data_IF_058286079355
#
_entry.id   IF_058286079355
#
_cell.length_a   1.000
_cell.length_b   1.000
_cell.length_c   1.000
_cell.angle_alpha   90.00
_cell.angle_beta   90.00
_cell.angle_gamma   90.00
#
_symmetry.space_group_name_H-M   'P 1'
#
loop_
_entity.id
_entity.type
_entity.pdbx_description
1 polymer ?
#
# COMPACT_ATOMS: atom_id res chain seq x y z
N UNK A 1 -9.04 -0.84 -28.45
CA UNK A 1 -8.64 0.29 -27.04
C UNK A 1 -7.93 0.35 -25.93
N UNK A 2 -6.82 1.51 -25.93
CA UNK A 2 -5.68 0.95 -25.03
C UNK A 2 -6.08 1.33 -23.70
N UNK A 3 -5.75 0.07 -22.62
CA UNK A 3 -6.35 0.14 -21.59
C UNK A 3 -5.24 0.98 -20.68
N UNK A 4 -4.85 2.01 -20.03
CA UNK A 4 -3.87 2.75 -19.61
C UNK A 4 -3.37 2.23 -18.47
N UNK A 5 -1.90 1.83 -18.40
CA UNK A 5 -1.88 0.70 -17.27
C UNK A 5 -1.05 1.55 -15.92
N UNK A 6 -1.28 1.55 -14.89
CA UNK A 6 -0.91 2.34 -14.03
C UNK A 6 0.53 2.21 -13.53
N UNK A 7 1.51 3.36 -13.18
CA UNK A 7 2.69 2.84 -13.27
C UNK A 7 3.27 4.03 -11.93
N UNK A 8 4.60 3.76 -11.56
CA UNK A 8 4.81 4.04 -10.32
C UNK A 8 4.51 6.15 -10.04
N UNK A 9 4.19 6.49 -9.26
CA UNK A 9 3.95 7.98 -9.05
C UNK A 9 4.82 8.27 -8.17
N UNK A 10 5.10 9.88 -7.78
CA UNK A 10 5.77 10.59 -6.95
C UNK A 10 4.65 10.30 -5.49
N UNK A 11 5.31 9.93 -4.39
CA UNK A 11 5.04 9.74 -3.36
C UNK A 11 4.70 10.49 -2.87
N UNK A 12 2.83 11.33 -2.36
CA UNK A 12 3.32 12.78 -1.71
C UNK A 12 2.03 12.32 -0.65
N UNK A 13 2.97 12.09 0.54
CA UNK A 13 1.63 11.68 1.79
C UNK A 13 1.73 12.85 2.70
N UNK A 14 0.22 12.99 3.21
CA UNK A 14 -0.01 14.00 3.72
C UNK A 14 0.65 14.29 5.22
N UNK A 15 -0.05 15.29 6.38
CA UNK A 15 0.55 15.20 7.60
C UNK A 15 0.60 13.96 8.79
N UNK A 16 -0.62 13.10 8.29
CA UNK A 16 -1.08 12.04 8.99
C UNK A 16 -0.02 10.84 7.99
N UNK A 17 0.74 11.26 7.15
CA UNK A 17 1.47 9.77 6.58
C UNK A 17 0.75 9.00 5.47
N UNK A 18 -0.60 9.45 5.06
CA UNK A 18 -1.30 8.68 3.96
C UNK A 18 -1.54 8.94 3.04
N UNK A 19 -1.53 8.34 1.86
CA UNK A 19 -1.64 8.70 0.48
C UNK A 19 -2.35 7.38 -0.54
N UNK A 20 -3.06 8.09 -1.40
CA UNK A 20 -2.74 7.16 -2.52
C UNK A 20 -3.00 7.79 -3.70
N UNK A 21 -2.07 6.46 -4.74
CA UNK A 21 -1.94 6.42 -6.06
C UNK A 21 -3.07 7.13 -6.73
N UNK A 22 -2.70 8.53 -7.45
CA UNK A 22 -4.00 9.37 -8.41
C UNK A 22 -4.62 7.92 -9.30
N UNK A 23 -4.16 7.02 -9.93
CA UNK A 23 -4.79 6.16 -10.37
C UNK A 23 -5.47 5.14 -10.00
N UNK A 24 -5.14 5.09 -9.00
CA UNK A 24 -5.65 3.59 -8.17
C UNK A 24 -7.31 3.94 -7.62
N UNK A 25 -7.90 3.22 -8.36
CA UNK A 25 -9.55 3.13 -8.30
C UNK A 25 -10.23 3.16 -7.22
N UNK A 26 -11.47 3.86 -6.77
CA UNK A 26 -12.01 3.40 -5.30
C UNK A 26 -12.70 2.69 -5.71
N UNK A 27 -12.40 1.35 -4.56
CA UNK A 27 -13.21 0.41 -4.76
C UNK A 27 -14.04 0.69 -3.10
N UNK A 28 -14.24 1.41 -2.94
CA UNK A 28 -14.86 1.59 -1.87
C UNK A 28 -14.17 1.17 -0.73
N UNK A 29 -15.14 0.58 0.52
CA UNK A 29 -14.41 0.22 1.88
C UNK A 29 -14.38 -0.96 2.39
N UNK A 30 -14.29 -2.11 0.84
CA UNK A 30 -13.41 -3.57 1.04
C UNK A 30 -13.14 -3.47 -0.49
N UNK A 31 -12.17 -4.23 -0.41
CA UNK A 31 -11.56 -4.56 -1.38
C UNK A 31 -11.94 -5.95 -1.77
N UNK A 32 -12.74 -6.60 -2.60
CA UNK A 32 -13.26 -7.93 -3.36
C UNK A 32 -12.76 -8.06 -4.37
N UNK A 33 -13.99 -8.48 -5.11
CA UNK A 33 -13.91 -8.78 -6.76
C UNK A 33 -13.38 -7.92 -7.91
N UNK A 34 -13.72 -6.43 -7.54
CA UNK A 34 -13.20 -5.43 -8.68
C UNK A 34 -12.04 -5.18 -8.70
N UNK A 35 -11.59 -5.67 -7.06
CA UNK A 35 -9.78 -4.80 -6.83
C UNK A 35 -9.12 -6.21 -7.63
N UNK A 36 -9.35 -7.38 -7.55
CA UNK A 36 -9.10 -8.77 -7.89
C UNK A 36 -8.74 -8.80 -9.79
N UNK A 37 -9.80 -8.07 -10.14
CA UNK A 37 -10.47 -8.10 -11.78
C UNK A 37 -9.38 -6.79 -11.99
N UNK A 38 -9.21 -5.82 -11.96
CA UNK A 38 -7.94 -4.84 -11.88
C UNK A 38 -7.08 -4.70 -12.08
N UNK A 39 -6.57 -6.16 -11.09
CA UNK A 39 -4.81 -6.10 -10.94
C UNK A 39 -4.42 -7.20 -11.66
N UNK A 40 -5.76 -7.61 -11.97
CA UNK A 40 -5.58 -8.92 -13.76
C UNK A 40 -5.43 -8.15 -15.12
N UNK A 41 -6.71 -7.57 -15.43
CA UNK A 41 -6.44 -6.38 -16.26
C UNK A 41 -5.01 -5.26 -16.23
N UNK A 42 -4.36 -4.93 -15.04
CA UNK A 42 -3.25 -4.22 -15.16
C UNK A 42 -2.12 -5.40 -15.16
N UNK A 43 -2.34 -6.57 -15.02
CA UNK A 43 -1.29 -7.21 -15.23
C UNK A 43 -0.46 -7.02 -13.72
N UNK A 44 -0.97 -7.04 -12.92
CA UNK A 44 -0.26 -6.55 -11.62
C UNK A 44 -0.08 -7.97 -10.69
N UNK A 45 0.72 -7.98 -9.70
CA UNK A 45 0.69 -8.55 -8.64
C UNK A 45 0.94 -7.55 -7.51
N UNK A 46 0.41 -7.79 -6.42
CA UNK A 46 0.07 -6.90 -4.96
C UNK A 46 0.43 -7.33 -3.68
N UNK A 47 0.89 -6.49 -2.70
CA UNK A 47 1.48 -7.17 -1.79
C UNK A 47 0.95 -6.24 -0.44
N UNK A 48 0.76 -6.40 0.73
CA UNK A 48 0.22 -5.55 1.60
C UNK A 48 1.60 -5.80 2.41
N UNK A 49 1.70 -4.65 3.42
CA UNK A 49 2.77 -4.65 4.31
C UNK A 49 1.94 -3.94 5.56
N UNK A 50 1.45 -4.38 6.93
CA UNK A 50 1.11 -3.99 8.07
C UNK A 50 1.78 -3.21 8.55
N UNK A 51 1.61 -1.81 9.42
CA UNK A 51 2.36 -1.15 9.84
C UNK A 51 3.02 -1.76 10.76
N UNK A 52 1.67 -2.87 11.74
CA UNK A 52 2.35 -3.65 12.84
C UNK A 52 3.30 -4.33 13.15
N UNK A 53 2.75 -4.96 11.72
CA UNK A 53 4.47 -5.92 11.07
C UNK A 53 5.84 -5.34 11.33
N UNK A 54 5.82 -4.52 10.44
CA UNK A 54 7.05 -3.76 10.27
C UNK A 54 7.19 -2.73 10.78
N UNK A 55 7.17 -2.30 11.98
CA UNK A 55 7.79 -0.94 13.11
C UNK A 55 8.25 -1.98 13.72
N UNK A 56 9.52 -1.32 13.62
CA UNK A 56 10.56 -1.25 14.69
C UNK A 56 10.25 -1.66 16.22
N UNK A 57 10.47 -2.39 17.38
CA UNK A 57 10.09 -3.08 18.84
C UNK A 57 9.54 -1.37 19.58
N UNK A 58 10.74 -0.77 19.21
CA UNK A 58 10.22 0.21 20.17
C UNK A 58 9.35 1.35 19.68
N UNK A 59 9.04 1.63 18.49
CA UNK A 59 7.62 1.58 17.95
C UNK A 59 6.42 1.43 17.88
N UNK A 60 6.33 0.21 18.22
CA UNK A 60 5.25 -0.82 18.70
C UNK A 60 5.14 -0.70 20.23
N UNK A 61 6.14 -0.61 21.03
CA UNK A 61 5.91 -0.31 22.52
C UNK A 61 4.98 0.86 22.60
N UNK A 62 5.62 2.57 21.83
CA UNK A 62 4.97 3.29 21.54
C UNK A 62 3.73 3.66 21.97
N UNK A 63 3.27 2.69 20.90
CA UNK A 63 1.21 2.27 20.35
C UNK A 63 1.01 1.41 21.62
N UNK A 64 1.82 0.37 21.73
CA UNK A 64 1.02 -0.15 23.14
C UNK A 64 0.60 1.14 24.18
N UNK A 65 1.71 1.96 24.48
CA UNK A 65 1.50 2.65 25.72
C UNK A 65 0.25 3.46 25.21
N UNK A 66 0.47 3.84 24.16
CA UNK A 66 -0.53 5.59 23.57
C UNK A 66 -1.70 4.76 23.42
N UNK A 67 -1.97 4.01 23.12
CA UNK A 67 -3.17 3.52 22.58
C UNK A 67 -3.93 4.19 20.97
N UNK A 68 -2.94 4.90 20.44
CA UNK A 68 -2.96 5.65 19.52
C UNK A 68 -1.57 5.19 18.55
N UNK A 69 -2.03 4.88 17.23
CA UNK A 69 -1.61 4.56 16.21
C UNK A 69 -1.07 5.75 15.02
N UNK A 70 -1.91 6.69 15.49
CA UNK A 70 -2.14 7.58 14.39
C UNK A 70 -0.64 8.43 14.12
N UNK A 71 0.13 9.08 15.24
CA UNK A 71 1.00 9.41 15.16
C UNK A 71 2.58 8.79 14.42
N UNK A 72 2.12 7.63 14.60
CA UNK A 72 3.51 6.76 13.76
C UNK A 72 3.03 6.71 12.79
N UNK A 73 2.22 6.58 11.58
CA UNK A 73 1.73 6.60 10.43
C UNK A 73 2.65 7.14 9.31
N UNK A 74 2.65 8.77 9.99
CA UNK A 74 3.86 9.68 9.53
C UNK A 74 4.98 9.68 9.34
N UNK A 75 5.38 8.54 10.84
CA UNK A 75 7.08 8.29 10.76
C UNK A 75 7.43 6.35 9.91
N UNK A 76 6.25 5.98 9.60
CA UNK A 76 6.78 4.99 9.38
C UNK A 76 6.67 5.17 7.83
N UNK A 77 8.02 4.15 7.15
CA UNK A 77 8.39 3.86 6.20
C UNK A 77 8.61 2.67 5.81
N UNK A 78 7.16 2.28 5.35
CA UNK A 78 6.80 0.72 4.95
C UNK A 78 8.07 0.10 3.79
N UNK A 79 8.54 -0.97 4.30
CA UNK A 79 9.42 -1.66 3.86
C UNK A 79 8.54 -2.89 2.71
N UNK A 80 9.46 -2.29 1.30
CA UNK A 80 9.07 -2.71 -0.14
C UNK A 80 9.77 -3.89 0.61
N UNK A 81 8.28 -5.21 -0.23
CA UNK A 81 8.79 -5.85 -0.25
C UNK A 81 10.32 -7.00 -1.30
N UNK A 82 10.07 -8.24 -1.14
CA UNK A 82 11.47 -8.39 -1.66
C UNK A 82 11.36 -8.51 -3.22
N UNK A 83 12.11 -8.31 -3.71
CA UNK A 83 12.21 -8.08 -5.25
C UNK A 83 12.32 -6.85 -5.67
N UNK A 84 12.19 -6.82 -7.10
CA UNK A 84 12.40 -5.56 -7.97
C UNK A 84 11.33 -4.93 -8.41
N UNK A 85 11.19 -3.99 -8.67
CA UNK A 85 9.99 -2.82 -9.52
C UNK A 85 8.60 -2.68 -8.56
N UNK A 86 8.67 -2.96 -7.46
CA UNK A 86 7.58 -2.67 -6.39
C UNK A 86 7.44 -1.43 -6.66
N UNK A 87 6.16 -0.77 -6.47
CA UNK A 87 5.67 0.56 -6.29
C UNK A 87 4.39 1.06 -5.20
N UNK A 88 4.45 2.27 -4.77
CA UNK A 88 3.23 1.82 -4.00
C UNK A 88 2.27 2.82 -4.47
N UNK A 89 0.99 1.48 -4.24
CA UNK A 89 0.11 2.07 -4.53
C UNK A 89 -0.98 2.73 -3.11
N UNK A 90 -0.43 2.55 -2.49
CA UNK A 90 -1.20 3.50 -1.30
C UNK A 90 -0.48 3.34 0.23
N UNK A 91 -1.31 3.91 1.42
CA UNK A 91 -1.56 4.00 2.59
C UNK A 91 -1.98 4.49 3.12
N UNK A 92 -3.00 3.86 4.21
CA UNK A 92 -4.37 3.68 4.38
C UNK A 92 -4.81 3.69 6.04
N UNK A 93 -5.26 4.12 6.57
CA UNK A 93 -5.71 3.15 8.08
C UNK A 93 -6.90 2.38 7.41
N UNK A 94 -6.58 0.82 8.17
CA UNK A 94 -7.27 -0.45 8.20
C UNK A 94 -7.84 -0.56 9.38
N UNK A 95 -8.75 -1.91 9.70
CA UNK A 95 -9.26 -2.25 10.94
C UNK A 95 -7.99 -2.33 11.86
N UNK A 96 -6.80 -2.69 11.77
CA UNK A 96 -5.67 -3.08 13.09
C UNK A 96 -4.55 -2.56 12.68
N UNK A 97 -4.67 -1.06 12.02
CA UNK A 97 -3.69 -0.03 12.08
C UNK A 97 -3.46 0.37 10.52
N UNK A 98 -2.58 0.85 10.02
CA UNK A 98 -2.30 1.14 8.80
C UNK A 98 -1.78 0.59 7.37
N UNK A 99 -1.96 0.22 6.51
CA UNK A 99 -1.65 -0.56 5.51
C UNK A 99 -0.62 0.08 4.76
N UNK A 100 0.04 -0.55 3.88
CA UNK A 100 0.79 0.10 2.57
C UNK A 100 0.58 -0.96 1.62
N UNK A 101 0.06 -0.73 0.77
CA UNK A 101 0.21 -1.33 -0.57
C UNK A 101 1.09 -1.20 -1.64
N UNK A 102 1.83 -2.16 -2.37
CA UNK A 102 2.76 -2.49 -3.35
C UNK A 102 2.16 -2.93 -4.21
N UNK A 103 2.66 -2.57 -5.56
CA UNK A 103 2.39 -3.53 -6.43
C UNK A 103 3.15 -3.54 -7.54
N UNK A 104 3.63 -4.66 -8.84
CA UNK A 104 4.72 -4.60 -9.75
C UNK A 104 4.25 -5.32 -10.74
N UNK A 105 4.92 -5.51 -12.12
CA UNK A 105 4.20 -6.16 -13.17
C UNK A 105 4.51 -7.39 -12.70
N UNK A 106 3.63 -7.93 -13.21
CA UNK A 106 3.41 -9.54 -13.31
C UNK A 106 4.67 -9.90 -14.70
N UNK A 107 5.85 -10.87 -13.68
CA UNK A 107 6.86 -11.33 -14.83
C UNK A 107 6.10 -12.52 -15.85
N UNK A 108 4.99 -13.03 -15.34
CA UNK A 108 4.76 -14.10 -16.16
C UNK A 108 3.87 -13.60 -17.44
N UNK A 109 3.30 -11.98 -17.07
CA UNK A 109 2.37 -11.42 -18.41
C UNK A 109 3.38 -10.81 -19.86
N UNK A 110 4.92 -10.66 -19.21
CA UNK A 110 6.22 -10.24 -20.31
C UNK A 110 6.11 -11.62 -21.30
N UNK A 111 6.06 -12.84 -20.72
CA UNK A 111 6.40 -13.94 -21.46
C UNK A 111 5.77 -13.73 -22.92
#
# INVERSE_FOLDING_TARGET
MNQQLIAPAEVKRDESGFWIHPDFPDFGETLGSQYTEWLDKQGLEAKFVSMEDDLPEHMIERWDADGDYIDLVAEWNPTTPAGADWFLLGIWDAEDGAVALFARRNEEVAA
#
